data_IF_375654142098
#
_entry.id   IF_375654142098
#
_cell.length_a   1.000
_cell.length_b   1.000
_cell.length_c   1.000
_cell.angle_alpha   90.00
_cell.angle_beta   90.00
_cell.angle_gamma   90.00
#
_symmetry.space_group_name_H-M   'P 1'
#
loop_
_entity.id
_entity.type
_entity.pdbx_description
1 polymer ?
#
# COMPACT_ATOMS: atom_id res chain seq x y z
N UNK A 1 11.70 -0.18 8.28
CA UNK A 1 11.92 0.82 7.27
C UNK A 1 10.83 1.44 6.03
N UNK A 2 10.54 2.65 5.57
CA UNK A 2 9.17 2.98 5.03
C UNK A 2 10.18 3.68 4.00
N UNK A 3 9.18 3.89 2.65
CA UNK A 3 9.75 4.29 1.66
C UNK A 3 8.65 6.00 0.95
N UNK A 4 8.97 6.29 0.03
CA UNK A 4 8.32 7.54 -0.09
C UNK A 4 7.03 7.10 -0.94
N UNK A 5 6.57 6.12 -1.09
CA UNK A 5 5.53 5.05 -1.91
C UNK A 5 4.25 4.86 -0.43
N UNK A 6 4.49 5.08 0.39
CA UNK A 6 3.82 4.20 2.15
C UNK A 6 4.08 2.99 2.17
N UNK A 7 4.93 2.20 1.84
CA UNK A 7 5.03 1.07 2.13
C UNK A 7 6.09 0.53 2.58
N UNK A 8 5.89 -0.40 4.23
CA UNK A 8 6.79 -0.30 4.92
C UNK A 8 7.57 -2.17 5.14
N UNK A 9 9.07 -1.87 5.45
CA UNK A 9 9.12 -3.51 6.06
C UNK A 9 9.90 -3.05 7.17
N UNK A 10 9.35 -4.30 8.35
CA UNK A 10 9.69 -4.28 9.22
C UNK A 10 11.57 -5.52 9.22
N UNK A 11 12.11 -4.78 10.13
CA UNK A 11 13.45 -6.17 10.53
C UNK A 11 13.62 -5.83 11.59
N UNK A 12 13.43 -7.19 12.38
CA UNK A 12 13.90 -7.00 14.18
C UNK A 12 14.79 -7.68 13.77
N UNK A 13 15.92 -7.31 14.87
CA UNK A 13 17.24 -8.26 15.21
C UNK A 13 17.22 -8.23 16.78
N UNK A 14 16.97 -9.44 16.79
CA UNK A 14 16.96 -9.88 18.71
C UNK A 14 18.94 -10.13 19.04
N UNK A 15 18.93 -9.56 20.53
CA UNK A 15 19.93 -9.69 20.72
C UNK A 15 20.74 -10.60 21.39
N UNK A 16 21.51 -11.58 20.47
CA UNK A 16 22.68 -12.57 21.43
C UNK A 16 22.97 -12.29 22.41
N UNK A 17 22.58 -13.04 23.39
CA UNK A 17 22.63 -12.78 24.62
C UNK A 17 24.08 -14.31 24.88
N UNK A 18 24.17 -15.32 24.24
CA UNK A 18 25.21 -15.98 24.41
C UNK A 18 26.36 -15.60 23.77
N UNK A 19 26.30 -15.06 22.53
CA UNK A 19 27.75 -14.90 22.10
C UNK A 19 28.22 -13.58 23.07
N UNK A 20 28.03 -12.60 23.52
CA UNK A 20 27.86 -11.56 24.94
C UNK A 20 28.84 -12.23 26.09
N UNK A 21 27.97 -13.15 26.35
CA UNK A 21 28.91 -13.93 27.77
C UNK A 21 29.58 -14.31 27.25
N UNK A 22 30.22 -14.76 25.66
CA UNK A 22 31.92 -15.13 25.37
C UNK A 22 32.44 -14.62 25.36
N UNK A 23 32.06 -12.39 25.30
CA UNK A 23 33.22 -11.80 25.07
C UNK A 23 33.49 -10.95 26.62
N UNK A 24 32.47 -11.43 27.29
CA UNK A 24 32.53 -11.18 28.95
C UNK A 24 33.87 -11.63 29.45
N UNK A 25 33.59 -12.74 29.25
CA UNK A 25 35.11 -13.77 29.60
C UNK A 25 36.24 -13.95 29.45
N UNK A 26 36.54 -12.83 28.37
CA UNK A 26 38.06 -12.70 28.05
C UNK A 26 38.61 -12.02 28.87
N UNK A 27 40.07 -12.59 29.26
CA UNK A 27 41.10 -11.69 30.24
C UNK A 27 41.09 -10.50 29.76
N UNK A 28 41.06 -9.32 30.82
CA UNK A 28 41.45 -8.10 30.74
C UNK A 28 42.60 -7.71 30.90
N UNK A 29 43.50 -8.12 29.57
CA UNK A 29 44.87 -7.25 29.25
C UNK A 29 45.18 -6.32 28.49
N UNK A 30 44.00 -5.86 28.02
CA UNK A 30 44.08 -4.54 26.97
C UNK A 30 43.59 -3.05 27.83
N UNK A 31 44.21 -2.35 28.84
CA UNK A 31 43.95 -1.10 29.35
C UNK A 31 43.99 0.09 28.27
N UNK A 32 43.22 -0.15 26.95
CA UNK A 32 42.80 1.12 26.48
C UNK A 32 41.76 0.80 25.27
N UNK A 33 40.75 -0.21 25.81
CA UNK A 33 39.60 -0.11 24.90
C UNK A 33 38.24 0.25 26.00
N UNK A 34 37.49 1.36 25.31
CA UNK A 34 36.69 1.82 25.64
C UNK A 34 35.51 0.47 26.22
N UNK A 35 34.93 0.82 27.51
CA UNK A 35 34.20 -0.43 28.03
C UNK A 35 33.20 -0.89 26.39
N UNK A 36 33.19 -1.93 26.28
CA UNK A 36 32.54 -3.00 25.15
C UNK A 36 31.23 -2.65 25.23
N UNK A 37 30.70 -1.47 25.01
CA UNK A 37 29.32 -1.44 24.56
C UNK A 37 28.50 -2.61 23.84
N UNK A 38 27.42 -3.05 24.81
CA UNK A 38 26.70 -4.44 24.09
C UNK A 38 26.37 -4.00 22.83
N UNK A 39 26.52 -4.64 21.57
CA UNK A 39 26.04 -4.34 20.69
C UNK A 39 25.03 -5.06 19.46
N UNK A 40 23.75 -4.55 19.87
CA UNK A 40 23.18 -5.66 18.48
C UNK A 40 23.51 -5.50 16.89
N UNK A 41 23.84 -6.69 16.14
CA UNK A 41 24.33 -6.92 15.34
C UNK A 41 23.13 -7.86 14.34
N UNK A 42 22.62 -6.69 13.05
CA UNK A 42 21.85 -7.35 12.09
C UNK A 42 22.09 -7.29 10.52
N UNK A 43 21.66 -8.39 9.84
CA UNK A 43 22.23 -7.94 8.43
C UNK A 43 21.35 -9.09 7.65
N UNK A 44 20.56 -8.23 6.39
CA UNK A 44 19.79 -8.98 5.51
C UNK A 44 19.90 -8.52 4.21
N UNK A 45 19.64 -9.67 3.63
CA UNK A 45 19.53 -9.20 1.89
C UNK A 45 18.35 -8.09 1.55
N UNK A 46 18.90 -7.16 0.59
CA UNK A 46 17.87 -5.94 0.35
C UNK A 46 17.07 -6.43 -0.68
N UNK A 47 15.83 -6.34 -0.12
CA UNK A 47 14.43 -6.80 -0.84
C UNK A 47 13.15 -5.46 -0.73
N UNK A 48 13.61 -4.49 0.15
CA UNK A 48 12.58 -3.16 -0.05
C UNK A 48 12.97 -2.06 -1.11
N UNK A 49 12.27 -1.68 -1.56
CA UNK A 49 12.85 -0.62 -2.21
C UNK A 49 13.08 0.94 -1.73
N UNK A 50 13.73 1.62 -1.39
CA UNK A 50 13.48 2.55 -0.71
C UNK A 50 13.69 3.83 -1.26
N UNK A 51 14.49 3.95 -2.41
CA UNK A 51 14.38 5.03 -2.81
C UNK A 51 14.50 4.74 -4.84
N UNK A 52 14.14 5.94 -5.55
CA UNK A 52 14.03 5.56 -6.57
C UNK A 52 15.23 5.85 -7.48
N UNK A 53 16.57 5.90 -6.70
CA UNK A 53 17.96 6.16 -7.18
C UNK A 53 18.74 4.90 -6.77
N UNK A 54 17.99 3.91 -6.34
CA UNK A 54 18.57 2.40 -6.11
C UNK A 54 17.91 1.21 -6.39
N UNK A 55 18.46 0.01 -6.55
CA UNK A 55 18.19 -1.27 -6.98
C UNK A 55 17.36 -2.26 -5.87
N UNK A 56 16.68 -2.88 -5.79
CA UNK A 56 16.78 -4.30 -4.67
C UNK A 56 17.50 -4.69 -4.64
N UNK A 57 18.93 -4.63 -5.26
CA UNK A 57 19.69 -5.44 -5.05
C UNK A 57 20.85 -5.24 -3.82
N UNK A 58 21.59 -5.95 -3.40
CA UNK A 58 22.36 -5.64 -1.83
C UNK A 58 22.21 -6.44 -0.53
N UNK A 59 22.73 -5.63 0.12
CA UNK A 59 22.59 -6.09 1.75
C UNK A 59 21.99 -4.25 3.05
N UNK A 60 21.69 -4.73 3.26
CA UNK A 60 21.84 -4.01 4.61
C UNK A 60 21.97 -4.64 6.25
N UNK A 61 23.06 -3.68 6.15
CA UNK A 61 23.70 -4.36 8.04
C UNK A 61 23.47 -2.98 9.17
N UNK A 62 22.75 -3.40 10.06
CA UNK A 62 22.75 -2.54 11.52
C UNK A 62 23.70 -2.98 12.55
N UNK A 63 24.03 -1.50 12.90
CA UNK A 63 24.80 -1.56 14.23
C UNK A 63 24.31 -0.73 15.59
N UNK A 64 23.81 -1.43 16.15
CA UNK A 64 22.75 -0.76 17.27
C UNK A 64 23.70 -0.72 18.77
N UNK A 65 23.76 0.20 19.33
CA UNK A 65 24.17 -0.12 20.36
C UNK A 65 23.32 -0.34 21.63
N UNK A 66 23.23 -0.70 22.63
CA UNK A 66 22.13 -1.03 23.74
C UNK A 66 22.05 0.10 24.48
N UNK A 67 20.59 0.81 24.39
CA UNK A 67 20.39 1.90 25.06
C UNK A 67 20.18 2.54 26.66
N UNK A 68 20.61 0.90 26.98
CA UNK A 68 20.02 0.93 28.29
C UNK A 68 20.94 0.30 29.43
N UNK A 69 21.85 -0.38 28.74
CA UNK A 69 23.09 -0.97 29.18
C UNK A 69 22.94 -2.12 29.87
N UNK A 70 24.25 -2.81 30.42
CA UNK A 70 23.43 -4.14 31.31
C UNK A 70 22.80 -3.66 32.28
N UNK A 71 22.06 -4.31 32.90
CA UNK A 71 20.96 -4.71 34.32
C UNK A 71 19.95 -3.45 33.74
N UNK A 72 19.43 -2.69 32.58
CA UNK A 72 18.71 -1.62 32.85
C UNK A 72 18.81 -0.57 33.77
N UNK A 73 20.20 0.22 33.93
CA UNK A 73 20.75 0.93 34.87
C UNK A 73 20.40 2.53 34.89
N UNK A 74 19.95 2.93 33.43
CA UNK A 74 19.66 4.28 32.67
C UNK A 74 20.13 4.30 31.34
N UNK A 75 19.30 5.37 31.03
CA UNK A 75 19.69 5.53 29.64
C UNK A 75 20.27 6.05 29.08
N UNK A 76 21.59 5.34 28.28
CA UNK A 76 22.88 5.59 27.73
C UNK A 76 22.57 6.42 26.26
N UNK A 77 21.76 6.78 25.78
CA UNK A 77 21.96 7.46 24.32
C UNK A 77 21.43 6.44 23.26
N UNK A 78 21.23 6.97 22.10
CA UNK A 78 20.99 5.56 20.72
C UNK A 78 22.30 6.11 20.24
N UNK A 79 22.94 5.18 19.92
CA UNK A 79 23.61 4.90 19.08
C UNK A 79 23.56 3.97 17.74
N UNK A 80 23.17 4.05 16.45
CA UNK A 80 22.57 3.34 15.44
C UNK A 80 23.38 3.61 14.14
N UNK A 81 23.81 3.08 13.56
CA UNK A 81 24.65 2.93 11.87
C UNK A 81 24.11 1.88 11.53
N UNK A 82 23.20 2.17 10.05
CA UNK A 82 22.59 1.54 9.20
C UNK A 82 23.47 1.34 8.08
N UNK A 83 23.97 0.54 7.89
CA UNK A 83 25.01 0.69 6.44
C UNK A 83 23.86 0.02 5.19
N UNK A 84 24.12 0.46 3.79
CA UNK A 84 23.43 0.04 2.64
C UNK A 84 25.15 -0.29 1.87
N UNK A 85 24.88 -1.67 1.95
CA UNK A 85 26.30 -2.09 0.76
C UNK A 85 25.73 -2.77 -0.91
N UNK A 86 26.41 -2.62 -1.75
CA UNK A 86 25.71 -2.82 -3.05
C UNK A 86 26.01 -4.24 -3.33
N UNK A 87 25.32 -4.87 -4.29
CA UNK A 87 25.56 -6.81 -4.42
C UNK A 87 27.31 -6.84 -4.57
N UNK A 88 27.95 -5.87 -4.79
CA UNK A 88 29.05 -5.91 -5.08
C UNK A 88 30.12 -5.81 -4.00
N UNK A 89 29.29 -5.82 -2.58
CA UNK A 89 29.83 -5.40 -1.72
C UNK A 89 30.28 -3.99 -0.80
N UNK A 90 30.29 -3.30 -1.90
CA UNK A 90 30.95 -1.78 -1.90
C UNK A 90 29.77 -1.00 -0.89
N UNK A 91 30.00 -0.47 -0.18
CA UNK A 91 28.99 0.53 0.67
C UNK A 91 28.28 1.52 -0.30
N UNK A 92 27.30 1.92 0.01
CA UNK A 92 26.34 2.90 -0.90
C UNK A 92 26.24 4.18 -0.18
N UNK A 93 25.68 4.00 1.38
CA UNK A 93 25.19 5.27 2.07
C UNK A 93 25.60 4.21 3.19
N UNK A 94 25.79 5.19 4.02
CA UNK A 94 26.04 5.17 5.35
C UNK A 94 25.15 5.72 6.51
N UNK A 95 24.07 5.50 7.27
CA UNK A 95 23.04 6.80 8.23
C UNK A 95 23.58 6.04 9.50
N UNK A 96 23.91 7.09 10.53
CA UNK A 96 24.05 7.15 11.84
C UNK A 96 22.58 7.90 12.02
N UNK A 97 21.91 7.50 13.21
CA UNK A 97 20.91 7.98 14.34
C UNK A 97 22.01 7.47 15.61
N UNK A 98 21.94 8.88 16.17
CA UNK A 98 22.51 9.35 17.69
C UNK A 98 21.79 10.09 18.14
N UNK A 99 22.48 9.91 19.67
CA UNK A 99 21.80 11.03 20.83
C UNK A 99 22.76 12.15 20.64
N UNK A 100 22.49 13.20 20.34
CA UNK A 100 22.99 14.66 20.63
C UNK A 100 23.46 15.11 21.66
N UNK A 101 22.12 14.42 22.58
CA UNK A 101 22.33 15.24 24.18
C UNK A 101 21.11 14.48 25.39
N UNK A 102 21.37 14.50 26.24
CA UNK A 102 20.42 14.06 27.20
C UNK A 102 18.87 13.76 26.79
N UNK A 103 18.23 12.79 27.38
CA UNK A 103 16.86 12.46 27.64
C UNK A 103 16.02 13.45 27.95
N UNK A 104 15.26 14.51 27.46
CA UNK A 104 14.13 15.00 27.79
C UNK A 104 12.79 14.35 28.51
N UNK A 105 12.74 14.52 29.82
CA UNK A 105 11.83 14.30 30.08
C UNK A 105 10.61 15.29 30.36
N UNK A 106 8.98 14.79 29.74
CA UNK A 106 8.06 15.58 29.75
C UNK A 106 7.85 16.49 31.00
N UNK A 107 7.32 15.69 31.81
CA UNK A 107 7.08 15.82 33.03
C UNK A 107 7.57 16.87 34.18
N UNK A 108 8.65 16.85 34.03
CA UNK A 108 9.59 17.77 34.33
C UNK A 108 10.18 19.08 34.21
N UNK A 109 9.37 19.30 32.67
CA UNK A 109 9.49 20.25 31.58
C UNK A 109 8.35 21.38 32.55
N UNK A 110 8.95 22.84 32.56
CA UNK A 110 7.73 23.86 32.55
C UNK A 110 6.99 24.19 31.05
N UNK A 111 6.08 24.87 31.02
CA UNK A 111 5.13 25.37 29.84
C UNK A 111 5.87 26.01 29.00
N UNK A 112 6.96 26.47 29.70
CA UNK A 112 7.86 27.86 28.43
C UNK A 112 8.92 27.01 27.92
N UNK A 113 9.38 25.33 28.44
CA UNK A 113 10.43 24.69 27.91
C UNK A 113 9.72 23.88 26.94
N UNK A 114 8.84 23.62 27.10
CA UNK A 114 7.63 22.65 26.19
C UNK A 114 7.32 23.37 24.60
N UNK A 115 6.85 24.97 25.19
CA UNK A 115 6.36 25.59 23.94
C UNK A 115 7.82 25.90 23.02
N UNK A 116 8.86 26.91 23.75
CA UNK A 116 9.95 26.96 23.07
C UNK A 116 10.39 25.74 22.41
N UNK A 117 10.44 24.04 22.73
CA UNK A 117 10.58 23.16 22.03
C UNK A 117 10.04 22.97 20.97
N UNK A 118 8.41 22.93 20.97
CA UNK A 118 7.79 22.97 20.14
C UNK A 118 7.81 23.84 18.87
N UNK A 119 8.03 25.16 19.09
CA UNK A 119 8.62 26.44 18.32
C UNK A 119 9.76 26.05 17.62
N UNK A 120 10.76 25.40 18.11
CA UNK A 120 12.59 24.94 17.70
C UNK A 120 12.25 24.23 16.68
N UNK A 121 11.37 22.87 16.63
CA UNK A 121 11.09 22.17 16.04
C UNK A 121 10.07 21.93 14.70
N UNK A 122 8.83 22.87 14.50
CA UNK A 122 7.92 23.03 13.65
C UNK A 122 8.20 23.23 12.28
N UNK A 123 9.32 24.02 11.99
CA UNK A 123 9.35 24.34 10.98
C UNK A 123 10.55 23.10 10.30
N UNK A 124 10.79 22.10 10.53
CA UNK A 124 11.76 20.95 10.14
C UNK A 124 11.04 19.90 9.44
N UNK A 125 9.52 19.43 9.86
CA UNK A 125 8.83 19.17 8.81
C UNK A 125 8.44 19.26 8.11
N UNK A 126 8.35 20.92 7.80
CA UNK A 126 7.98 21.71 6.18
C UNK A 126 8.82 21.88 5.30
N UNK A 127 10.35 22.02 5.80
CA UNK A 127 11.46 22.18 4.96
C UNK A 127 12.28 20.65 4.41
N UNK A 128 11.58 19.98 5.69
CA UNK A 128 12.58 18.44 5.03
C UNK A 128 11.56 17.91 3.44
N UNK A 129 10.38 17.99 3.16
CA UNK A 129 9.96 17.90 1.82
C UNK A 129 10.75 18.21 1.03
N UNK A 130 10.79 20.05 0.49
CA UNK A 130 11.25 20.69 -0.41
C UNK A 130 12.70 19.88 -0.19
N UNK A 131 13.58 20.01 0.81
CA UNK A 131 14.92 19.20 0.78
C UNK A 131 15.13 18.13 0.24
N UNK A 132 14.24 17.23 0.32
CA UNK A 132 14.13 15.71 -0.62
C UNK A 132 14.04 16.32 -1.92
N UNK A 133 13.07 16.89 -2.25
CA UNK A 133 12.80 17.01 -3.71
C UNK A 133 14.20 17.89 -4.12
N UNK A 134 14.51 18.40 -3.85
CA UNK A 134 15.75 19.33 -4.17
C UNK A 134 16.96 18.07 -4.53
N UNK A 135 17.58 17.69 -3.64
CA UNK A 135 18.27 16.51 -3.51
C UNK A 135 18.21 15.47 -4.50
N UNK A 136 17.08 14.85 -4.73
CA UNK A 136 16.29 14.39 -5.98
C UNK A 136 16.66 14.69 -6.90
N UNK A 137 16.06 15.75 -6.97
CA UNK A 137 16.32 16.31 -8.25
C UNK A 137 17.94 16.95 -8.79
N UNK A 138 18.45 17.09 -7.95
CA UNK A 138 20.19 17.25 -7.75
C UNK A 138 20.92 15.93 -8.64
N UNK A 139 20.22 14.81 -7.80
CA UNK A 139 20.89 13.28 -8.34
C UNK A 139 20.01 12.92 -10.04
N UNK A 140 18.73 13.49 -10.48
CA UNK A 140 18.59 12.97 -11.20
C UNK A 140 19.07 13.96 -12.61
N UNK A 141 19.14 15.16 -12.39
CA UNK A 141 19.37 15.75 -13.45
C UNK A 141 21.32 16.53 -13.57
N UNK A 142 21.65 16.66 -12.48
CA UNK A 142 23.55 16.65 -12.26
C UNK A 142 23.86 15.88 -11.94
N UNK A 143 23.62 14.38 -11.82
CA UNK A 143 24.48 13.07 -11.59
C UNK A 143 24.06 12.28 -12.43
N UNK A 144 23.12 12.11 -13.36
CA UNK A 144 22.62 11.36 -14.22
C UNK A 144 21.94 9.58 -13.78
N UNK A 145 21.67 9.53 -13.09
CA UNK A 145 21.45 8.53 -11.56
C UNK A 145 19.80 8.01 -12.47
N UNK A 146 20.04 6.64 -12.75
CA UNK A 146 19.02 5.92 -13.42
C UNK A 146 17.85 6.21 -12.63
N UNK A 147 16.52 6.18 -12.84
CA UNK A 147 15.52 5.74 -12.17
C UNK A 147 14.85 5.11 -11.88
N UNK A 148 14.80 4.15 -10.98
CA UNK A 148 14.23 2.34 -10.39
C UNK A 148 12.94 2.49 -10.75
N UNK A 149 12.20 1.93 -11.45
CA UNK A 149 10.73 2.36 -11.22
C UNK A 149 10.38 1.83 -9.88
N UNK A 150 9.54 2.01 -9.46
CA UNK A 150 8.45 1.33 -7.87
C UNK A 150 8.31 -0.37 -8.77
N UNK A 151 8.68 -1.13 -8.00
CA UNK A 151 8.59 -2.70 -7.82
C UNK A 151 7.57 -2.47 -6.92
N UNK A 152 6.26 -3.65 -7.10
CA UNK A 152 5.57 -4.12 -6.17
C UNK A 152 5.77 -4.58 -5.46
N UNK A 153 5.17 -4.45 -4.12
CA UNK A 153 5.32 -5.13 -2.32
C UNK A 153 5.84 -6.52 -2.78
N UNK A 154 6.42 -7.08 -2.12
CA UNK A 154 6.91 -8.60 -1.69
C UNK A 154 6.07 -9.24 -0.84
N UNK A 155 5.37 -10.69 -0.70
CA UNK A 155 4.95 -11.29 0.04
C UNK A 155 4.94 -10.37 1.82
N UNK A 156 6.20 -10.55 2.15
CA UNK A 156 6.94 -10.08 3.63
C UNK A 156 7.05 -8.27 3.26
N UNK A 157 6.80 -7.56 2.75
CA UNK A 157 6.61 -6.62 2.95
C UNK A 157 5.12 -5.61 2.76
N UNK A 158 4.72 -4.86 3.52
CA UNK A 158 3.45 -4.16 3.79
C UNK A 158 3.26 -3.16 2.67
N UNK A 159 2.59 -3.69 1.84
CA UNK A 159 1.90 -2.43 1.28
C UNK A 159 1.37 -0.80 1.48
N UNK A 160 1.46 -0.04 0.47
CA UNK A 160 1.08 1.17 1.69
C UNK A 160 -0.85 0.87 2.40
N UNK A 161 -0.87 1.83 2.69
CA UNK A 161 -2.27 1.92 3.39
C UNK A 161 -3.53 2.44 2.20
N UNK A 162 -4.73 1.85 2.60
CA UNK A 162 -6.07 2.21 1.39
C UNK A 162 -6.07 3.09 1.30
N UNK A 163 -6.95 3.65 0.45
CA UNK A 163 -7.26 5.33 0.27
C UNK A 163 -9.10 4.61 0.61
N UNK A 164 -9.68 6.12 0.83
CA UNK A 164 -11.17 5.56 1.09
C UNK A 164 -11.72 4.75 0.12
N UNK A 165 -11.53 5.07 -1.13
CA UNK A 165 -12.29 4.02 -2.15
C UNK A 165 -12.19 2.61 -2.22
N UNK A 166 -10.61 2.50 -1.95
CA UNK A 166 -10.13 1.00 -1.50
C UNK A 166 -10.79 0.22 -0.58
N UNK A 167 -10.64 0.95 0.45
CA UNK A 167 -11.55 0.27 1.43
C UNK A 167 -12.53 0.12 1.05
N UNK A 168 -13.48 0.72 0.49
CA UNK A 168 -14.89 0.74 0.29
C UNK A 168 -14.74 -0.37 -0.76
N UNK A 169 -13.89 -0.74 -1.54
CA UNK A 169 -14.09 -1.74 -2.90
C UNK A 169 -13.50 -3.16 -2.32
N UNK A 170 -12.66 -2.88 -1.32
CA UNK A 170 -12.48 -4.45 -0.37
C UNK A 170 -13.21 -4.95 0.17
N UNK A 171 -13.94 -4.05 0.75
CA UNK A 171 -15.01 -4.59 1.67
C UNK A 171 -16.23 -5.24 1.05
N UNK A 172 -16.18 -4.90 -0.73
CA UNK A 172 -17.60 -5.44 -1.35
C UNK A 172 -16.78 -6.55 -2.21
N UNK A 173 -15.44 -6.64 -2.41
CA UNK A 173 -14.47 -7.76 -2.65
C UNK A 173 -14.63 -8.68 -1.84
N UNK A 174 -14.69 -8.32 -0.47
CA UNK A 174 -14.55 -9.30 0.57
C UNK A 174 -15.82 -10.36 0.35
N UNK A 175 -16.92 -9.41 0.39
CA UNK A 175 -18.18 -10.15 0.54
C UNK A 175 -18.35 -10.75 -0.58
N UNK A 176 -17.97 -10.60 -2.13
CA UNK A 176 -17.74 -11.40 -3.15
C UNK A 176 -16.89 -12.66 -3.35
N UNK A 177 -15.62 -12.49 -2.53
CA UNK A 177 -14.85 -13.82 -2.43
C UNK A 177 -15.71 -14.86 -1.66
N UNK A 178 -16.05 -14.35 -0.78
CA UNK A 178 -16.57 -15.25 0.36
C UNK A 178 -17.93 -15.63 -0.58
N UNK A 179 -18.62 -15.03 -1.20
CA UNK A 179 -20.05 -15.64 -1.95
C UNK A 179 -19.42 -16.70 -2.98
N UNK A 180 -18.54 -16.66 -3.82
CA UNK A 180 -18.07 -17.49 -4.30
C UNK A 180 -17.40 -18.46 -3.95
N UNK A 181 -16.40 -18.67 -3.03
CA UNK A 181 -16.50 -19.45 -2.15
C UNK A 181 -17.59 -20.87 -1.17
N UNK A 182 -18.35 -20.17 -0.90
CA UNK A 182 -19.73 -20.57 -0.55
C UNK A 182 -20.21 -21.42 -1.96
N UNK A 183 -20.44 -20.71 -3.10
CA UNK A 183 -21.48 -21.58 -3.59
C UNK A 183 -20.18 -22.45 -4.46
N UNK A 184 -18.70 -22.11 -4.13
CA UNK A 184 -18.19 -23.47 -4.44
C UNK A 184 -18.49 -24.89 -4.99
N UNK A 185 -18.85 -25.68 -6.02
CA UNK A 185 -18.78 -27.31 -5.79
C UNK A 185 -17.96 -28.04 -4.61
N UNK A 186 -16.54 -27.87 -4.95
CA UNK A 186 -15.59 -28.26 -4.55
C UNK A 186 -15.57 -28.31 -3.04
N UNK A 187 -15.23 -29.21 -2.18
CA UNK A 187 -14.92 -28.40 -0.84
C UNK A 187 -13.12 -27.98 -0.72
N UNK A 188 -13.52 -26.39 -0.18
CA UNK A 188 -12.12 -26.07 -0.49
C UNK A 188 -12.48 -25.03 0.17
N UNK A 189 -11.37 -24.25 1.12
CA UNK A 189 -10.69 -23.50 2.21
C UNK A 189 -10.18 -21.98 1.51
N UNK A 190 -10.55 -21.14 2.02
CA UNK A 190 -9.81 -20.10 1.61
C UNK A 190 -9.43 -18.62 2.52
N UNK A 191 -8.31 -19.01 2.69
CA UNK A 191 -7.57 -17.76 3.66
C UNK A 191 -7.14 -16.56 2.83
N UNK A 192 -8.02 -15.52 3.28
CA UNK A 192 -7.70 -14.06 2.27
C UNK A 192 -7.26 -13.19 3.64
N UNK A 193 -6.43 -12.43 2.82
CA UNK A 193 -5.34 -11.72 3.81
C UNK A 193 -5.19 -10.15 2.69
N UNK A 194 -6.50 -9.07 3.34
CA UNK A 194 -6.13 -8.18 2.68
C UNK A 194 -4.87 -6.72 2.22
N UNK A 195 -5.06 -6.21 1.70
CA UNK A 195 -3.72 -5.34 1.67
C UNK A 195 -4.48 -3.44 2.25
N UNK A 196 -3.35 -3.06 3.42
CA UNK A 196 -3.39 -1.59 3.29
C UNK A 196 -4.81 -0.88 4.63
N UNK A 197 -5.47 -2.20 4.99
CA UNK A 197 -6.44 -1.82 5.73
C UNK A 197 -5.91 -2.29 7.58
N UNK A 198 -5.84 -1.12 8.37
CA UNK A 198 -5.95 -1.37 9.77
C UNK A 198 -6.89 -2.14 10.38
N UNK A 199 -6.29 -3.03 11.48
CA UNK A 199 -6.62 -4.06 12.26
C UNK A 199 -7.19 -5.04 11.16
N UNK A 200 -7.21 -5.43 9.80
CA UNK A 200 -8.19 -6.30 9.42
C UNK A 200 -7.04 -7.38 9.84
N UNK A 201 -8.24 -8.62 10.33
CA UNK A 201 -7.16 -9.62 10.58
C UNK A 201 -7.28 -10.83 9.13
N UNK A 202 -7.42 -11.98 9.21
CA UNK A 202 -7.06 -12.84 8.37
C UNK A 202 -8.55 -13.62 8.30
N UNK A 203 -8.98 -13.19 6.86
CA UNK A 203 -10.18 -14.13 7.01
C UNK A 203 -10.14 -15.26 6.18
N UNK A 204 -10.96 -16.42 7.12
CA UNK A 204 -11.18 -17.84 6.44
C UNK A 204 -12.40 -17.72 6.14
N UNK A 205 -12.28 -18.31 4.42
CA UNK A 205 -14.06 -18.93 4.14
C UNK A 205 -14.18 -20.07 3.94
N UNK A 206 -14.92 -20.93 4.06
CA UNK A 206 -14.80 -22.27 3.80
C UNK A 206 -16.49 -22.61 2.25
N UNK A 207 -16.46 -23.55 1.59
CA UNK A 207 -17.56 -23.81 0.98
C UNK A 207 -18.25 -25.05 1.69
N UNK A 208 -19.71 -24.27 1.15
CA UNK A 208 -20.52 -25.09 1.45
C UNK A 208 -20.44 -26.95 1.63
N UNK A 209 -19.50 -27.13 0.74
CA UNK A 209 -19.84 -28.68 0.44
C UNK A 209 -18.67 -29.25 1.78
N UNK A 210 -17.69 -28.75 1.87
CA UNK A 210 -16.75 -28.63 3.82
C UNK A 210 -17.39 -29.53 4.75
N UNK A 211 -18.62 -28.51 5.00
CA UNK A 211 -19.51 -28.52 6.39
C UNK A 211 -20.51 -29.80 6.64
N UNK A 212 -20.89 -30.49 5.07
CA UNK A 212 -21.46 -32.03 5.11
C UNK A 212 -20.47 -33.25 4.57
N UNK A 213 -19.58 -32.93 4.43
CA UNK A 213 -18.76 -34.02 3.98
C UNK A 213 -17.86 -34.34 5.31
N UNK A 214 -16.63 -35.94 5.07
CA UNK A 214 -15.53 -36.05 6.31
C UNK A 214 -14.40 -35.74 5.17
N UNK A 215 -14.57 -35.03 3.73
CA UNK A 215 -13.27 -35.34 3.16
C UNK A 215 -12.67 -33.74 3.08
N UNK A 216 -11.25 -34.51 3.20
CA UNK A 216 -9.97 -33.35 3.34
C UNK A 216 -10.30 -32.09 2.31
N UNK A 217 -10.85 -31.04 3.20
CA UNK A 217 -10.90 -29.32 1.79
C UNK A 217 -9.49 -28.66 1.74
N UNK A 218 -9.38 -28.87 0.27
CA UNK A 218 -8.37 -28.04 0.17
C UNK A 218 -8.42 -26.56 0.79
N UNK A 219 -7.24 -26.06 0.95
CA UNK A 219 -6.66 -24.98 1.34
C UNK A 219 -6.11 -24.01 0.30
N UNK A 220 -6.14 -22.85 0.36
CA UNK A 220 -5.68 -21.99 -0.49
C UNK A 220 -5.70 -20.73 0.16
N UNK A 221 -4.11 -19.77 0.35
CA UNK A 221 -4.42 -18.71 0.69
C UNK A 221 -4.17 -17.71 -0.53
N UNK A 222 -4.98 -16.65 -0.67
CA UNK A 222 -5.21 -15.25 -1.54
C UNK A 222 -4.87 -14.34 -0.53
N UNK A 223 -3.50 -13.17 -0.88
CA UNK A 223 -3.21 -12.28 -0.28
C UNK A 223 -2.84 -11.09 -1.31
N UNK A 224 -3.55 -10.33 -1.10
CA UNK A 224 -3.48 -9.13 -1.93
C UNK A 224 -1.64 -8.21 -1.05
N UNK A 225 -1.08 -7.62 -1.79
CA UNK A 225 -0.08 -7.74 -2.54
C UNK A 225 -0.28 -5.71 -1.65
N UNK A 226 -0.95 -4.72 -2.79
CA UNK A 226 -0.89 -4.10 -3.02
C UNK A 226 -2.80 -3.48 -2.58
N UNK A 227 -3.04 -2.10 -2.65
CA UNK A 227 -4.26 -2.04 -1.94
C UNK A 227 -4.98 -1.05 -3.34
N UNK A 228 -3.68 -1.10 -4.44
CA UNK A 228 -4.27 -0.60 -5.80
C UNK A 228 -5.15 -2.22 -6.65
N UNK A 229 -4.91 -2.89 -6.21
CA UNK A 229 -5.50 -4.39 -6.62
C UNK A 229 -6.92 -4.15 -6.85
N UNK A 230 -7.95 -3.39 -5.37
CA UNK A 230 -9.15 -3.46 -5.53
C UNK A 230 -9.60 -2.37 -6.87
N UNK A 231 -8.71 -1.53 -6.70
CA UNK A 231 -9.02 0.10 -7.93
C UNK A 231 -9.26 -0.99 -9.32
N UNK A 232 -8.15 -1.69 -9.25
CA UNK A 232 -7.68 -2.30 -10.95
C UNK A 232 -9.33 -3.48 -11.47
N UNK A 233 -9.44 -4.17 -10.23
CA UNK A 233 -10.09 -5.06 -10.16
C UNK A 233 -11.51 -4.96 -10.77
N UNK A 234 -12.18 -3.70 -10.30
CA UNK A 234 -13.27 -3.24 -10.88
C UNK A 234 -12.90 -3.04 -12.36
N UNK A 235 -11.94 -2.36 -13.22
CA UNK A 235 -12.13 -2.10 -14.12
C UNK A 235 -12.05 -2.94 -15.71
N UNK A 236 -11.55 -5.06 -14.91
CA UNK A 236 -11.87 -5.93 -15.57
C UNK A 236 -13.54 -6.55 -15.85
N UNK A 237 -13.80 -7.16 -16.89
CA UNK A 237 -15.18 -7.45 -16.74
C UNK A 237 -15.36 -9.09 -16.47
N UNK A 238 -14.19 -9.51 -16.63
CA UNK A 238 -14.16 -10.96 -16.32
C UNK A 238 -12.96 -11.34 -14.84
N UNK A 239 -13.86 -12.13 -13.55
CA UNK A 239 -13.57 -12.03 -12.63
C UNK A 239 -12.04 -13.08 -12.45
N UNK A 240 -11.75 -13.98 -13.58
CA UNK A 240 -10.88 -14.81 -14.32
C UNK A 240 -10.10 -14.15 -14.75
N UNK A 241 -10.17 -13.08 -15.56
CA UNK A 241 -8.85 -12.27 -16.06
C UNK A 241 -8.37 -11.39 -15.55
N UNK A 242 -9.31 -10.88 -14.19
CA UNK A 242 -8.87 -10.04 -13.21
C UNK A 242 -7.72 -10.85 -12.94
N UNK A 243 -8.24 -12.04 -11.89
CA UNK A 243 -7.45 -12.77 -10.96
C UNK A 243 -5.79 -12.84 -11.66
N UNK A 244 -5.77 -13.56 -13.16
CA UNK A 244 -4.74 -14.08 -13.66
C UNK A 244 -4.26 -12.99 -13.95
N UNK A 245 -4.37 -11.91 -14.32
CA UNK A 245 -3.86 -10.66 -15.09
C UNK A 245 -2.81 -9.90 -13.99
N UNK A 246 -3.92 -10.18 -12.83
CA UNK A 246 -3.19 -9.28 -11.09
C UNK A 246 -2.22 -10.07 -11.21
N UNK A 247 -2.26 -11.61 -11.16
CA UNK A 247 -1.28 -12.37 -10.28
C UNK A 247 -0.23 -12.57 -10.98
N UNK A 248 -0.08 -12.73 -12.28
CA UNK A 248 0.74 -12.96 -13.22
C UNK A 248 1.22 -11.38 -14.01
N UNK A 249 1.34 -10.43 -14.70
CA UNK A 249 0.85 -9.71 -15.33
C UNK A 249 1.50 -8.49 -14.24
N UNK A 250 0.82 -7.74 -13.26
CA UNK A 250 0.50 -6.81 -12.63
C UNK A 250 1.45 -7.70 -11.33
N UNK A 251 1.42 -8.40 -11.13
CA UNK A 251 1.57 -8.65 -9.60
C UNK A 251 1.19 -8.29 -8.63
N UNK A 252 -0.13 -7.92 -8.14
CA UNK A 252 -0.67 -7.30 -7.22
C UNK A 252 -1.53 -8.45 -5.90
N UNK A 253 -1.51 -9.31 -6.51
CA UNK A 253 -2.06 -10.14 -5.95
C UNK A 253 -1.25 -11.86 -5.88
N UNK A 254 -0.96 -12.43 -4.78
CA UNK A 254 -0.08 -13.50 -4.37
C UNK A 254 -1.14 -14.68 -3.89
N UNK A 255 -0.94 -15.62 -4.43
CA UNK A 255 -1.66 -16.89 -4.34
C UNK A 255 -0.89 -18.30 -4.11
N UNK A 256 -1.15 -19.22 -3.11
CA UNK A 256 0.07 -20.31 -2.78
C UNK A 256 -0.21 -21.48 -3.75
N UNK A 257 -1.71 -21.80 -4.16
CA UNK A 257 -2.10 -22.88 -5.41
C UNK A 257 -2.38 -22.33 -6.18
N UNK A 258 -2.25 -21.57 -7.68
CA UNK A 258 -3.07 -21.20 -8.33
C UNK A 258 -3.84 -21.91 -9.03
N UNK A 259 -3.49 -23.03 -8.88
CA UNK A 259 -4.36 -24.48 -9.83
C UNK A 259 -5.64 -24.47 -9.45
N UNK A 260 -5.88 -23.78 -8.24
CA UNK A 260 -7.27 -23.90 -7.43
C UNK A 260 -7.98 -22.71 -7.47
N UNK A 261 -7.90 -21.78 -7.94
CA UNK A 261 -8.18 -20.35 -8.61
C UNK A 261 -9.53 -20.98 -9.36
N UNK A 262 -9.15 -21.37 -10.53
CA UNK A 262 -10.14 -21.72 -11.40
C UNK A 262 -11.65 -22.53 -11.10
N UNK A 263 -11.21 -23.26 -9.59
CA UNK A 263 -12.44 -23.86 -8.96
C UNK A 263 -13.02 -22.76 -8.10
N UNK A 264 -12.41 -21.96 -7.90
CA UNK A 264 -12.99 -20.32 -7.02
C UNK A 264 -13.37 -19.80 -8.02
N UNK A 265 -13.01 -19.24 -9.16
CA UNK A 265 -13.64 -18.14 -10.13
C UNK A 265 -13.98 -18.84 -11.11
N UNK A 266 -14.75 -19.27 -11.17
CA UNK A 266 -15.76 -20.41 -12.07
C UNK A 266 -16.28 -19.57 -13.43
N UNK A 267 -15.50 -19.82 -14.34
CA UNK A 267 -16.13 -19.16 -15.56
C UNK A 267 -17.33 -19.32 -16.17
N UNK A 268 -18.17 -18.49 -15.41
CA UNK A 268 -19.97 -18.64 -15.30
C UNK A 268 -20.50 -17.59 -16.14
N UNK A 269 -21.02 -17.70 -17.48
CA UNK A 269 -21.59 -16.58 -18.07
C UNK A 269 -22.31 -15.39 -17.01
N UNK A 270 -21.88 -14.52 -16.81
CA UNK A 270 -22.54 -13.19 -16.38
C UNK A 270 -23.77 -12.95 -16.60
N UNK A 271 -24.73 -13.30 -14.73
CA UNK A 271 -25.94 -13.07 -15.39
C UNK A 271 -26.57 -11.82 -15.73
N UNK A 272 -27.58 -11.77 -16.35
CA UNK A 272 -28.48 -10.99 -16.57
C UNK A 272 -28.87 -10.05 -15.66
N UNK A 273 -28.72 -8.79 -15.93
CA UNK A 273 -28.87 -7.66 -15.41
C UNK A 273 -30.27 -7.38 -14.48
N UNK A 274 -30.46 -7.91 -13.37
CA UNK A 274 -31.77 -7.89 -12.40
C UNK A 274 -32.07 -6.73 -11.53
N UNK A 275 -31.75 -5.34 -12.09
CA UNK A 275 -32.10 -3.88 -11.19
C UNK A 275 -33.09 -4.46 -10.61
N UNK A 276 -33.02 -3.73 -9.23
CA UNK A 276 -34.04 -3.85 -8.22
C UNK A 276 -34.92 -2.27 -8.42
N UNK A 277 -34.23 -1.50 -9.08
CA UNK A 277 -34.64 0.01 -9.53
C UNK A 277 -33.99 0.65 -10.90
N UNK A 278 -35.09 1.44 -11.51
CA UNK A 278 -34.36 2.20 -12.89
C UNK A 278 -32.71 2.88 -12.40
N UNK A 279 -33.23 3.70 -11.03
CA UNK A 279 -31.69 4.27 -11.47
C UNK A 279 -30.61 3.19 -10.75
N UNK A 280 -30.41 2.25 -10.32
CA UNK A 280 -29.58 1.52 -10.92
C UNK A 280 -29.18 0.98 -11.71
N UNK A 281 -30.37 0.26 -12.68
CA UNK A 281 -29.64 0.16 -13.93
C UNK A 281 -29.02 1.24 -14.74
N UNK A 282 -29.50 2.68 -14.53
CA UNK A 282 -28.66 3.46 -15.39
C UNK A 282 -27.11 3.92 -14.98
N UNK A 283 -27.00 4.01 -13.40
CA UNK A 283 -25.83 3.77 -12.92
C UNK A 283 -24.95 2.65 -13.25
N UNK A 284 -25.30 1.32 -13.35
CA UNK A 284 -24.71 0.12 -13.60
C UNK A 284 -24.48 -0.23 -15.43
N UNK A 285 -25.43 0.83 -15.97
CA UNK A 285 -24.97 1.08 -17.48
C UNK A 285 -23.54 2.27 -17.55
N UNK A 286 -23.99 3.37 -16.38
CA UNK A 286 -22.63 4.28 -16.53
C UNK A 286 -21.44 3.41 -16.42
N UNK A 287 -21.60 2.86 -15.17
CA UNK A 287 -20.08 2.06 -15.21
C UNK A 287 -19.73 1.04 -16.01
N UNK A 288 -20.45 0.62 -17.00
CA UNK A 288 -20.40 -0.43 -18.11
C UNK A 288 -19.59 0.77 -18.85
N UNK A 289 -20.39 1.59 -19.50
CA UNK A 289 -19.93 2.34 -20.56
C UNK A 289 -18.15 3.07 -20.49
N UNK A 290 -17.95 2.98 -19.02
CA UNK A 290 -16.81 4.13 -18.41
C UNK A 290 -15.90 2.92 -18.55
N UNK A 291 -16.56 1.90 -18.11
CA UNK A 291 -15.41 0.47 -17.98
C UNK A 291 -14.44 0.22 -18.94
N UNK A 292 -12.91 0.37 -18.82
CA UNK A 292 -11.41 0.00 -19.29
C UNK A 292 -10.50 -0.82 -18.92
N UNK A 293 -10.16 -1.73 -19.94
CA UNK A 293 -9.44 -2.54 -19.09
C UNK A 293 -8.26 -1.87 -18.59
N UNK A 294 -7.71 -1.94 -17.54
CA UNK A 294 -6.80 -1.12 -17.01
C UNK A 294 -5.25 -1.85 -17.59
N UNK A 295 -4.68 -0.39 -17.71
CA UNK A 295 -3.14 -0.32 -18.27
C UNK A 295 -2.56 -1.45 -17.47
N UNK A 296 -1.73 -2.97 -18.06
CA UNK A 296 -0.22 -3.33 -17.63
C UNK A 296 0.64 -2.83 -16.93
N UNK A 297 0.54 -3.03 -15.75
CA UNK A 297 1.89 -2.43 -15.19
C UNK A 297 2.82 -3.20 -15.40
N UNK A 298 3.77 -2.05 -16.68
CA UNK A 298 5.13 -2.13 -16.82
C UNK A 298 5.77 -2.40 -16.41
N UNK A 299 7.27 -3.37 -16.58
CA UNK A 299 8.09 -3.52 -15.53
C UNK A 299 9.59 -3.29 -16.64
N UNK A 300 9.82 -1.84 -16.90
CA UNK A 300 11.04 -1.35 -17.02
C UNK A 300 11.34 -1.49 -16.01
N UNK A 301 12.75 -2.08 -15.44
CA UNK A 301 13.34 -1.93 -14.27
C UNK A 301 14.02 -0.82 -13.70
N UNK A 302 14.27 -0.15 -14.99
CA UNK A 302 14.99 1.13 -15.35
C UNK A 302 14.28 2.15 -16.25
N UNK A 303 14.24 3.46 -15.82
CA UNK A 303 14.31 4.42 -16.65
C UNK A 303 15.04 4.56 -18.01
N UNK A 304 16.35 3.75 -18.40
CA UNK A 304 16.71 3.20 -19.60
C UNK A 304 16.21 2.38 -20.13
N UNK A 305 15.42 1.56 -19.70
CA UNK A 305 14.97 0.00 -20.71
C UNK A 305 13.68 0.17 -21.38
N UNK A 306 13.53 0.01 -22.72
CA UNK A 306 12.55 0.79 -23.85
C UNK A 306 11.52 0.31 -23.09
N UNK A 307 10.41 0.61 -22.84
CA UNK A 307 8.86 0.39 -22.95
C UNK A 307 8.92 -0.28 -24.29
N UNK A 308 8.55 -2.29 -24.30
CA UNK A 308 7.88 -2.38 -25.19
C UNK A 308 6.72 -1.97 -25.46
N UNK A 309 6.33 -1.13 -26.75
CA UNK A 309 4.73 -0.97 -27.17
C UNK A 309 3.78 -1.46 -26.45
N UNK A 310 2.77 -0.63 -25.81
CA UNK A 310 1.89 -1.20 -25.27
C UNK A 310 0.91 -1.56 -25.99
N UNK A 311 0.53 -2.90 -26.08
CA UNK A 311 -0.57 -3.19 -26.09
C UNK A 311 -1.39 -2.91 -25.92
N UNK A 312 -2.08 -2.23 -26.86
CA UNK A 312 -3.90 -1.19 -26.64
C UNK A 312 -4.91 -1.89 -25.74
N UNK A 313 -4.97 -1.45 -24.69
CA UNK A 313 -6.24 -1.75 -23.93
C UNK A 313 -7.25 -2.26 -24.75
N UNK A 314 -7.70 -3.93 -24.77
CA UNK A 314 -8.65 -4.09 -25.46
C UNK A 314 -10.19 -3.20 -25.11
N UNK A 315 -10.75 -2.81 -26.04
CA UNK A 315 -12.31 -2.28 -25.32
C UNK A 315 -12.97 -2.95 -24.97
N UNK A 316 -13.33 -3.25 -23.43
CA UNK A 316 -14.40 -3.89 -23.08
C UNK A 316 -15.82 -3.35 -22.58
N UNK A 317 -16.09 -2.46 -23.41
CA UNK A 317 -17.27 -1.98 -23.52
C UNK A 317 -18.54 -2.54 -24.19
N UNK A 318 -18.14 -3.50 -25.19
CA UNK A 318 -19.20 -4.54 -25.71
C UNK A 318 -18.89 -5.63 -24.64
N UNK A 319 -18.41 -6.37 -23.77
CA UNK A 319 -18.64 -6.88 -22.71
C UNK A 319 -19.82 -7.05 -21.95
N UNK A 320 -20.12 -8.23 -21.24
CA UNK A 320 -21.42 -8.00 -20.17
C UNK A 320 -20.52 -7.49 -19.11
N UNK A 321 -22.14 -6.90 -18.23
CA UNK A 321 -21.51 -6.77 -16.51
C UNK A 321 -20.90 -7.64 -16.31
N UNK A 322 -19.87 -6.88 -15.07
CA UNK A 322 -18.87 -7.57 -14.44
C UNK A 322 -19.15 -8.51 -13.38
N UNK A 323 -19.26 -10.12 -12.89
CA UNK A 323 -20.01 -10.36 -11.72
C UNK A 323 -19.64 -9.55 -10.85
N UNK A 324 -18.85 -9.12 -10.17
CA UNK A 324 -19.01 -8.46 -8.91
C UNK A 324 -19.71 -7.67 -9.02
N UNK A 325 -20.12 -6.82 -9.95
CA UNK A 325 -21.35 -5.93 -10.11
C UNK A 325 -22.49 -6.20 -10.03
N UNK A 326 -22.71 -7.92 -10.62
CA UNK A 326 -23.87 -8.35 -10.61
C UNK A 326 -24.20 -8.88 -9.47
N UNK A 327 -23.17 -9.45 -8.27
CA UNK A 327 -23.39 -9.95 -7.18
C UNK A 327 -24.40 -8.33 -5.93
N UNK A 328 -23.09 -7.41 -6.38
CA UNK A 328 -23.54 -5.99 -5.63
C UNK A 328 -24.81 -5.97 -6.07
N UNK A 329 -25.31 -5.78 -7.31
CA UNK A 329 -27.20 -5.43 -7.65
C UNK A 329 -28.01 -6.91 -6.88
N UNK A 330 -27.44 -8.00 -6.68
CA UNK A 330 -28.35 -9.04 -6.82
C UNK A 330 -28.36 -9.69 -5.47
N UNK A 331 -27.49 -9.33 -4.47
CA UNK A 331 -27.55 -9.65 -3.16
C UNK A 331 -26.76 -9.02 -2.38
N UNK A 332 -25.93 -7.72 -3.02
CA UNK A 332 -25.88 -6.99 -1.93
C UNK A 332 -26.34 -6.16 -0.85
N UNK A 333 -25.88 -5.75 0.33
CA UNK A 333 -26.79 -4.58 1.55
C UNK A 333 -26.80 -3.57 0.61
N UNK A 334 -28.33 -2.78 0.85
CA UNK A 334 -28.56 -1.61 0.48
C UNK A 334 -27.23 -0.47 0.80
N UNK A 335 -26.70 -0.44 1.74
CA UNK A 335 -25.53 0.24 2.17
C UNK A 335 -24.15 -0.02 1.27
N UNK A 336 -24.27 -1.52 1.01
CA UNK A 336 -22.84 -1.91 0.37
C UNK A 336 -23.01 -1.40 -1.43
N UNK A 337 -24.25 -1.85 -1.77
CA UNK A 337 -24.81 -1.39 -2.98
C UNK A 337 -24.49 0.08 -3.24
N UNK A 338 -25.09 1.05 -2.60
CA UNK A 338 -24.58 2.46 -2.12
C UNK A 338 -23.17 2.79 -2.46
N UNK A 339 -22.59 2.26 -1.02
CA UNK A 339 -20.64 2.76 -1.25
C UNK A 339 -20.13 1.97 -2.59
N UNK A 340 -20.27 1.08 -2.79
CA UNK A 340 -19.85 0.43 -4.04
C UNK A 340 -20.12 1.07 -5.39
N UNK A 341 -21.25 1.52 -5.84
CA UNK A 341 -21.28 2.49 -6.76
C UNK A 341 -20.98 3.72 -6.72
N UNK A 342 -21.02 4.33 -4.98
CA UNK A 342 -20.13 5.67 -5.19
C UNK A 342 -19.06 5.81 -5.80
N UNK A 343 -18.18 4.55 -5.04
CA UNK A 343 -17.02 4.73 -5.64
C UNK A 343 -16.15 3.92 -6.56
N UNK A 344 -17.13 3.16 -7.48
CA UNK A 344 -16.62 2.70 -8.82
C UNK A 344 -16.79 4.40 -9.71
N UNK A 345 -18.16 4.64 -9.43
CA UNK A 345 -18.70 5.95 -10.22
C UNK A 345 -17.04 7.00 -10.09
N UNK A 346 -17.15 7.39 -8.93
CA UNK A 346 -15.74 8.29 -8.48
C UNK A 346 -14.28 7.95 -9.19
N UNK A 347 -14.02 7.03 -9.20
CA UNK A 347 -12.95 5.99 -9.82
C UNK A 347 -12.83 6.48 -11.08
N UNK A 348 -13.66 6.21 -11.75
CA UNK A 348 -13.79 6.10 -13.18
C UNK A 348 -14.38 7.46 -13.51
N UNK A 349 -14.54 8.19 -12.92
CA UNK A 349 -14.72 10.42 -13.73
C UNK A 349 -13.29 10.60 -13.04
N UNK A 350 -12.35 10.00 -11.59
CA UNK A 350 -11.05 10.00 -11.35
C UNK A 350 -10.07 10.27 -12.63
N UNK A 351 -10.40 8.42 -12.83
CA UNK A 351 -9.54 8.28 -14.60
C UNK A 351 -9.89 9.04 -16.28
N UNK A 352 -10.94 9.03 -16.01
CA UNK A 352 -11.20 10.35 -17.22
C UNK A 352 -10.86 11.73 -17.13
N UNK A 353 -11.11 12.35 -16.22
CA UNK A 353 -10.67 13.83 -16.09
C UNK A 353 -9.92 14.20 -15.03
N UNK A 354 -9.53 13.51 -14.06
CA UNK A 354 -8.45 13.44 -13.16
C UNK A 354 -7.14 12.63 -13.17
N UNK A 355 -6.57 11.78 -14.20
CA UNK A 355 -5.74 11.07 -14.61
C UNK A 355 -5.60 10.15 -13.34
N UNK A 356 -6.69 9.20 -12.93
CA UNK A 356 -6.52 8.68 -12.48
C UNK A 356 -6.66 9.28 -10.34
N UNK A 357 -6.61 10.01 -10.19
CA UNK A 357 -5.95 10.75 -8.86
C UNK A 357 -7.69 11.13 -8.35
N UNK A 358 -7.97 10.42 -7.37
CA UNK A 358 -9.25 10.91 -7.12
C UNK A 358 -9.27 11.83 -5.71
N UNK A 359 -8.45 12.75 -5.16
CA UNK A 359 -7.94 13.53 -4.51
C UNK A 359 -7.84 15.00 -5.48
N UNK A 360 -7.31 14.66 -6.71
CA UNK A 360 -7.73 15.85 -7.26
C UNK A 360 -8.75 15.65 -7.97
N UNK A 361 -9.72 15.03 -8.13
CA UNK A 361 -11.13 15.05 -8.65
C UNK A 361 -11.45 15.90 -7.60
N UNK A 362 -11.34 15.62 -6.17
CA UNK A 362 -11.91 16.31 -4.85
C UNK A 362 -11.84 17.56 -5.12
N UNK A 363 -9.98 17.95 -5.19
CA UNK A 363 -9.77 19.64 -5.39
C UNK A 363 -10.67 19.98 -6.49
N UNK A 364 -10.89 19.93 -7.64
CA UNK A 364 -11.54 20.18 -8.49
C UNK A 364 -12.94 20.32 -8.45
N UNK A 365 -13.76 19.49 -7.82
CA UNK A 365 -15.13 19.51 -6.90
C UNK A 365 -15.27 20.48 -6.39
N UNK A 366 -14.10 21.14 -5.21
CA UNK A 366 -14.47 21.77 -4.17
C UNK A 366 -13.74 23.18 -4.66
N UNK A 367 -13.16 23.74 -5.38
CA UNK A 367 -12.90 24.67 -6.72
C UNK A 367 -13.98 25.30 -7.73
N UNK A 368 -15.01 23.64 -8.39
CA UNK A 368 -16.02 23.87 -8.70
C UNK A 368 -17.16 24.57 -7.61
N UNK A 369 -17.17 24.03 -6.91
CA UNK A 369 -18.37 24.63 -5.74
C UNK A 369 -18.17 26.26 -4.66
N UNK A 370 -16.53 26.72 -5.00
CA UNK A 370 -16.27 27.81 -4.41
C UNK A 370 -16.72 29.02 -5.63
N UNK A 371 -16.43 28.28 -6.60
CA UNK A 371 -16.85 29.55 -7.74
C UNK A 371 -18.24 29.67 -7.91
N UNK A 372 -19.14 28.20 -8.11
CA UNK A 372 -20.71 28.29 -8.31
C UNK A 372 -20.87 29.41 -7.29
N UNK A 373 -20.77 29.31 -6.12
CA UNK A 373 -21.31 29.88 -4.84
C UNK A 373 -20.69 31.29 -4.79
N UNK A 374 -19.54 31.78 -5.44
CA UNK A 374 -19.15 33.17 -6.02
C UNK A 374 -20.04 33.88 -6.66
N UNK A 375 -20.33 32.72 -7.72
CA UNK A 375 -21.09 33.41 -9.26
C UNK A 375 -22.35 33.54 -8.87
N UNK A 376 -23.22 32.43 -7.56
CA UNK A 376 -24.82 32.82 -7.28
C UNK A 376 -24.93 33.83 -6.04
N UNK A 377 -23.39 34.15 -5.32
CA UNK A 377 -23.77 35.08 -4.22
C UNK A 377 -23.13 36.67 -5.07
N UNK A 378 -22.34 36.47 -6.33
CA UNK A 378 -22.36 38.06 -7.03
C UNK A 378 -23.87 37.98 -8.17
N UNK A 379 -24.45 36.97 -8.39
CA UNK A 379 -25.83 37.30 -9.25
C UNK A 379 -26.82 37.89 -7.92
N UNK A 380 -26.98 37.43 -6.76
CA UNK A 380 -27.45 38.10 -6.03
C UNK A 380 -27.37 39.57 -5.27
N UNK A 381 -25.93 39.60 -5.31
CA UNK A 381 -25.46 41.41 -5.30
C UNK A 381 -25.85 42.17 -6.11
N UNK A 382 -25.62 41.81 -7.44
CA UNK A 382 -26.25 42.26 -8.57
C UNK A 382 -27.66 42.88 -8.28
N UNK A 383 -28.68 41.35 -8.35
CA UNK A 383 -30.29 41.96 -8.71
C UNK A 383 -30.44 42.90 -7.17
N UNK A 384 -29.57 42.44 -5.68
CA UNK A 384 -30.40 43.48 -4.56
C UNK A 384 -29.78 44.88 -5.37
N UNK A 385 -28.43 45.28 -5.94
CA UNK A 385 -28.24 46.71 -6.65
C UNK A 385 -29.20 47.29 -7.70
N UNK A 386 -29.95 46.36 -7.84
CA UNK A 386 -30.79 46.48 -9.10
C UNK A 386 -32.01 47.22 -8.67
N UNK A 387 -32.56 46.65 -7.62
CA UNK A 387 -33.55 46.69 -6.77
C UNK A 387 -33.76 48.06 -5.79
N UNK A 388 -32.48 48.48 -5.15
CA UNK A 388 -32.34 49.68 -4.68
C UNK A 388 -31.73 50.93 -5.91
#
# INVERSE_FOLDING_TARGET
VNNTFGERRPYLVIRDFEAERHIQNRPADDEDQEPQRSRVKGSWKKDFHVSPFNSRKGSYSLLASDPLGPEMEGFRGIDITINLSSSKGHPKLVARLFSEGDALEPDSMSLFQKTKFVLGWFWVGFVTFPRIVKEAAVLFFKRGLHVWYRPEPLRESMGRLADNIEKQLEDAFRQYLRHLVQQSPSPITVRYIPSGVVGAAEYIFSSSSVTGSSTTAESVEIKVLTPVFYSRFVHYAHDFEAVFSELAESSTLWVDKPELLPKIFLKKASPPLHASTPFDFLCFQLIKSLRSRPEKIERPLTSADQVSSSSQGLDIRDFRMSSMDAFVIGQGNTTLKKSYRAAVLRLFFADRIAFGNTDLLGMMELGARVGASWVLASLINQAIRRFS
#
